data_IF_644122815918
#
_entry.id   IF_644122815918
#
_cell.length_a   1.000
_cell.length_b   1.000
_cell.length_c   1.000
_cell.angle_alpha   90.00
_cell.angle_beta   90.00
_cell.angle_gamma   90.00
#
_symmetry.space_group_name_H-M   'P 1'
#
loop_
_entity.id
_entity.type
_entity.pdbx_description
1 polymer ?
#
# COMPACT_ATOMS: atom_id res chain seq x y z
N UNK A 1 -21.91 -17.78 -34.21
CA UNK A 1 -20.45 -18.16 -33.67
C UNK A 1 -19.06 -16.94 -34.42
N UNK A 2 -18.95 -16.62 -35.18
CA UNK A 2 -17.80 -15.63 -35.89
C UNK A 2 -17.81 -14.20 -35.64
N UNK A 3 -19.35 -13.60 -35.16
CA UNK A 3 -19.46 -12.47 -34.74
C UNK A 3 -19.53 -11.98 -33.61
N UNK A 4 -19.48 -13.56 -32.40
CA UNK A 4 -19.48 -13.25 -31.25
C UNK A 4 -18.03 -13.39 -30.47
N UNK A 5 -17.55 -13.62 -31.58
CA UNK A 5 -15.76 -13.63 -31.13
C UNK A 5 -15.41 -12.61 -31.45
N UNK A 6 -15.70 -12.23 -32.38
CA UNK A 6 -15.31 -10.48 -33.01
C UNK A 6 -15.72 -9.32 -31.93
N UNK A 7 -17.16 -9.54 -32.10
CA UNK A 7 -17.56 -8.51 -30.73
C UNK A 7 -16.77 -8.62 -29.60
N UNK A 8 -16.63 -9.74 -28.84
CA UNK A 8 -15.74 -10.04 -27.55
C UNK A 8 -14.34 -9.35 -27.61
N UNK A 9 -13.70 -9.45 -29.06
CA UNK A 9 -12.02 -8.81 -29.30
C UNK A 9 -12.18 -7.36 -29.20
N UNK A 10 -13.40 -6.71 -29.17
CA UNK A 10 -13.52 -5.02 -29.53
C UNK A 10 -13.57 -5.21 -28.24
N UNK A 11 -14.85 -5.38 -27.55
CA UNK A 11 -14.69 -5.04 -25.95
C UNK A 11 -13.40 -5.59 -24.90
N UNK A 12 -12.39 -6.31 -25.78
CA UNK A 12 -11.26 -6.50 -24.55
C UNK A 12 -10.07 -5.47 -25.30
N UNK A 13 -10.35 -5.23 -26.37
CA UNK A 13 -9.61 -3.57 -26.80
C UNK A 13 -10.05 -2.32 -26.66
N UNK A 14 -11.30 -2.23 -26.44
CA UNK A 14 -11.80 -1.38 -25.66
C UNK A 14 -11.34 -1.14 -24.07
N UNK A 15 -11.33 -2.35 -23.34
CA UNK A 15 -11.01 -2.54 -21.96
C UNK A 15 -9.79 -2.53 -22.07
N UNK A 16 -8.39 -2.66 -22.54
CA UNK A 16 -7.14 -2.38 -22.86
C UNK A 16 -6.98 -1.17 -23.09
N UNK A 17 -7.32 -0.19 -23.89
CA UNK A 17 -7.23 1.17 -24.30
C UNK A 17 -7.72 2.08 -23.06
N UNK A 18 -8.70 1.51 -22.43
CA UNK A 18 -9.30 2.35 -21.13
C UNK A 18 -8.21 2.05 -19.46
N UNK A 19 -7.54 0.60 -19.68
CA UNK A 19 -6.84 0.45 -18.50
C UNK A 19 -5.88 0.70 -18.79
N UNK A 20 -5.31 0.81 -19.84
CA UNK A 20 -3.89 1.21 -20.02
C UNK A 20 -3.38 2.69 -19.66
N UNK A 21 -4.01 3.57 -19.50
CA UNK A 21 -3.34 4.97 -18.96
C UNK A 21 -3.90 5.26 -17.79
N UNK A 22 -4.70 4.53 -16.86
CA UNK A 22 -4.83 4.09 -15.62
C UNK A 22 -3.61 3.18 -14.77
N UNK A 23 -3.58 2.45 -15.58
CA UNK A 23 -2.02 1.65 -15.21
C UNK A 23 -1.10 2.33 -15.09
N UNK A 24 -0.58 2.69 -16.29
CA UNK A 24 0.44 3.68 -16.09
C UNK A 24 0.99 5.13 -15.56
N UNK A 25 -0.60 5.97 -14.88
CA UNK A 25 -0.63 6.61 -13.86
C UNK A 25 -0.30 6.04 -12.93
N UNK A 26 -1.30 4.64 -12.31
CA UNK A 26 -0.63 3.92 -10.74
C UNK A 26 0.98 3.36 -10.67
N UNK A 27 1.50 3.02 -12.44
CA UNK A 27 2.88 2.50 -11.72
C UNK A 27 3.68 3.60 -11.97
N UNK A 28 3.48 4.81 -12.15
CA UNK A 28 4.03 5.83 -11.97
C UNK A 28 4.18 6.18 -10.10
N UNK A 29 3.31 6.31 -9.55
CA UNK A 29 2.99 6.65 -7.98
C UNK A 29 3.58 5.33 -7.40
N UNK A 30 3.56 4.08 -7.95
CA UNK A 30 4.06 3.07 -7.26
C UNK A 30 5.64 2.62 -7.65
N UNK A 31 6.03 3.47 -8.33
CA UNK A 31 7.61 3.34 -8.44
C UNK A 31 8.26 4.36 -7.20
N UNK A 32 7.15 5.36 -6.75
CA UNK A 32 8.08 6.69 -6.11
C UNK A 32 7.50 6.18 -4.46
N UNK A 33 6.19 5.80 -4.65
CA UNK A 33 5.81 5.10 -2.90
C UNK A 33 6.23 4.08 -2.62
N UNK A 34 5.90 2.82 -3.13
CA UNK A 34 6.00 1.86 -2.47
C UNK A 34 7.57 0.89 -3.49
N UNK A 35 8.17 1.73 -3.68
CA UNK A 35 9.95 1.23 -4.27
C UNK A 35 10.40 1.06 -2.32
N UNK A 36 11.35 0.08 -2.50
CA UNK A 36 11.93 -0.39 -0.78
C UNK A 36 12.65 0.65 -0.88
N UNK A 37 13.09 1.47 0.58
CA UNK A 37 13.70 2.22 0.82
C UNK A 37 15.34 2.12 0.35
N UNK A 38 15.63 2.99 -0.02
CA UNK A 38 17.66 2.92 0.41
C UNK A 38 18.32 2.52 1.40
N UNK A 39 19.23 1.83 1.48
CA UNK A 39 20.60 1.90 2.84
C UNK A 39 20.42 3.12 3.30
N UNK A 40 20.61 4.34 2.51
CA UNK A 40 20.97 5.70 3.17
C UNK A 40 19.69 5.98 3.77
N UNK A 41 18.79 6.23 3.86
CA UNK A 41 17.53 6.30 4.48
C UNK A 41 17.36 5.56 5.88
N UNK A 42 18.31 4.29 6.27
CA UNK A 42 18.00 3.78 7.08
C UNK A 42 18.79 4.55 8.80
N UNK A 43 19.18 5.80 8.76
CA UNK A 43 19.48 6.49 10.02
C UNK A 43 18.40 7.26 10.03
N UNK A 44 18.21 7.91 9.06
CA UNK A 44 16.57 8.90 8.90
C UNK A 44 15.27 8.43 9.85
N UNK A 45 15.30 6.99 9.03
CA UNK A 45 14.03 6.44 9.65
C UNK A 45 14.62 6.13 11.35
N UNK A 46 15.68 5.59 11.62
CA UNK A 46 16.06 5.38 13.06
C UNK A 46 15.55 6.14 13.73
N UNK A 47 16.38 7.39 13.37
CA UNK A 47 16.10 8.56 13.86
C UNK A 47 14.30 9.01 14.48
N UNK A 48 13.42 8.77 13.27
CA UNK A 48 12.51 9.14 13.57
C UNK A 48 11.49 7.86 14.27
N UNK A 49 12.12 6.84 14.70
CA UNK A 49 11.95 5.98 15.76
C UNK A 49 12.00 6.48 16.81
N UNK A 50 13.13 6.82 17.20
CA UNK A 50 13.78 7.15 18.45
C UNK A 50 13.00 8.63 18.78
N UNK A 51 12.20 9.41 18.14
CA UNK A 51 11.99 10.65 18.67
C UNK A 51 10.40 10.09 18.70
N UNK A 52 9.73 9.26 18.18
CA UNK A 52 8.57 8.66 18.76
C UNK A 52 8.27 8.23 20.04
N UNK A 53 9.15 7.12 20.05
CA UNK A 53 9.66 6.57 21.46
C UNK A 53 9.56 8.35 22.78
N UNK A 54 10.58 8.58 22.21
CA UNK A 54 10.82 10.00 23.39
C UNK A 54 9.60 10.95 23.57
N UNK A 55 8.92 10.96 22.40
CA UNK A 55 7.45 11.65 22.16
C UNK A 55 6.63 10.86 23.11
N UNK A 56 6.69 9.32 22.83
CA UNK A 56 5.59 8.62 24.26
C UNK A 56 6.24 8.50 25.67
N UNK A 57 7.23 8.51 25.71
CA UNK A 57 8.09 9.06 27.06
C UNK A 57 7.66 10.00 28.05
N UNK A 58 7.76 11.41 26.96
CA UNK A 58 7.79 13.02 27.52
C UNK A 58 6.00 12.86 27.84
N UNK A 59 4.84 11.98 27.21
CA UNK A 59 3.58 12.58 27.27
C UNK A 59 3.04 13.51 26.13
N UNK A 60 3.51 13.70 25.36
CA UNK A 60 3.50 14.72 24.12
C UNK A 60 2.06 14.21 23.01
N UNK A 61 1.90 13.11 23.41
CA UNK A 61 0.59 12.21 22.38
C UNK A 61 -0.60 12.99 23.29
N UNK A 62 -0.53 13.64 24.45
CA UNK A 62 -1.93 14.34 25.23
C UNK A 62 -1.95 15.51 24.04
N UNK A 63 -0.89 16.26 23.46
CA UNK A 63 -0.98 17.26 22.87
C UNK A 63 -1.39 17.25 21.42
N UNK A 64 -1.51 16.20 21.02
CA UNK A 64 -2.09 16.01 19.58
C UNK A 64 -3.85 16.46 19.29
N UNK A 65 -3.48 16.85 18.35
CA UNK A 65 -5.16 17.13 18.11
C UNK A 65 -5.75 15.75 16.96
N UNK A 66 -7.15 15.55 17.33
CA UNK A 66 -8.02 14.30 16.93
C UNK A 66 -7.53 14.61 15.45
N UNK A 67 -7.85 15.58 14.95
CA UNK A 67 -7.75 15.22 13.07
C UNK A 67 -6.03 14.50 13.02
N UNK A 68 -4.68 14.70 13.60
CA UNK A 68 -3.89 14.11 13.34
C UNK A 68 -3.82 12.74 14.10
N UNK A 69 -4.05 12.72 15.03
CA UNK A 69 -4.63 11.33 15.47
C UNK A 69 -4.89 10.23 14.30
N UNK A 70 -6.41 10.66 14.63
CA UNK A 70 -6.82 9.75 13.35
C UNK A 70 -6.19 9.14 12.04
N UNK A 71 -5.18 10.53 11.47
CA UNK A 71 -4.51 10.45 10.28
C UNK A 71 -3.49 9.35 10.57
N UNK A 72 -2.58 9.08 11.88
CA UNK A 72 -1.66 9.03 12.14
C UNK A 72 -2.22 7.37 12.74
N UNK A 73 -3.39 6.93 13.13
CA UNK A 73 -3.89 5.83 12.96
C UNK A 73 -4.12 5.06 12.03
N UNK A 74 -4.91 5.69 10.42
CA UNK A 74 -4.96 5.31 9.63
C UNK A 74 -3.88 4.60 8.96
N UNK A 75 -2.64 5.76 9.29
CA UNK A 75 -1.56 5.22 8.68
C UNK A 75 -1.06 3.63 9.37
N UNK A 76 -0.99 3.51 10.43
CA UNK A 76 -0.89 2.61 11.64
C UNK A 76 -1.71 1.36 10.76
N UNK A 77 -3.04 1.56 10.68
CA UNK A 77 -3.56 0.59 9.84
C UNK A 77 -3.18 -0.03 8.56
N UNK A 78 -2.82 1.08 7.68
CA UNK A 78 -2.30 0.70 6.67
C UNK A 78 -1.16 -0.34 6.72
N UNK A 79 0.17 0.07 7.13
CA UNK A 79 0.95 -0.81 7.58
C UNK A 79 0.80 -2.00 8.40
N UNK A 80 -0.56 -2.52 8.84
CA UNK A 80 -0.85 -3.27 9.58
C UNK A 80 -1.61 -4.60 8.58
N UNK A 81 -2.05 -3.95 7.31
CA UNK A 81 -2.68 -4.88 6.88
C UNK A 81 -1.61 -5.28 5.45
N UNK A 82 -0.18 -4.19 5.70
CA UNK A 82 0.97 -4.63 4.59
C UNK A 82 1.23 -6.17 5.35
N UNK A 83 1.24 -6.23 6.93
CA UNK A 83 1.65 -7.45 7.45
C UNK A 83 0.88 -8.82 7.12
N UNK A 84 -0.36 -8.40 6.64
CA UNK A 84 -1.47 -9.79 6.20
C UNK A 84 -1.43 -9.59 4.71
N UNK A 85 -0.90 -8.98 4.36
CA UNK A 85 -0.61 -9.35 2.28
C UNK A 85 0.92 -10.11 2.76
N UNK A 86 1.50 -9.48 3.66
CA UNK A 86 2.73 -10.44 3.84
C UNK A 86 2.43 -12.22 4.04
N UNK A 87 1.32 -12.13 5.07
CA UNK A 87 0.82 -13.36 5.17
C UNK A 87 0.16 -14.38 4.47
N UNK A 88 -0.43 -13.58 3.64
CA UNK A 88 -1.04 -14.31 2.45
C UNK A 88 0.03 -14.69 0.99
N UNK A 89 0.93 -13.89 0.99
CA UNK A 89 1.93 -14.35 0.22
C UNK A 89 2.87 -15.69 0.89
N UNK A 90 3.11 -15.64 2.38
CA UNK A 90 3.64 -16.16 2.80
C UNK A 90 2.63 -17.87 2.64
N UNK A 91 1.56 -17.66 2.96
CA UNK A 91 0.85 -19.06 2.56
C UNK A 91 0.45 -19.33 1.35
N UNK A 92 0.83 -18.62 0.21
CA UNK A 92 0.36 -18.93 -1.05
C UNK A 92 -1.19 -18.93 -1.36
N UNK A 93 -1.76 -18.30 -0.67
CA UNK A 93 -3.48 -18.37 -0.70
C UNK A 93 -3.98 -17.01 0.21
N UNK A 94 -5.23 -16.88 -0.50
CA UNK A 94 -6.12 -15.87 -0.23
C UNK A 94 -7.21 -15.89 0.98
N UNK A 95 -6.98 -17.09 0.83
CA UNK A 95 -8.12 -17.60 2.04
C UNK A 95 -7.73 -18.74 3.25
N UNK A 96 -7.61 -18.62 4.21
CA UNK A 96 -7.40 -19.41 5.18
C UNK A 96 -5.94 -20.58 4.98
N UNK A 97 -5.02 -21.23 6.14
CA UNK A 97 -4.92 -22.32 5.78
C UNK A 97 -5.28 -23.73 5.45
N UNK A 98 -4.59 -24.45 4.95
CA UNK A 98 -4.94 -25.48 4.79
C UNK A 98 -5.25 -26.77 5.90
N UNK A 99 -5.99 -27.28 6.12
CA UNK A 99 -5.93 -28.37 7.62
C UNK A 99 -4.94 -29.19 6.95
#
# INVERSE_FOLDING_TARGET
MAGLVSKSSELVKLGITHARPVLQVWLQYAKVELTPPSFKDIPAIRSGFSKLITSARTGRYREVTVREAVINTLVAAEIYCWFFVGECIGKRRIVAYNP
#
